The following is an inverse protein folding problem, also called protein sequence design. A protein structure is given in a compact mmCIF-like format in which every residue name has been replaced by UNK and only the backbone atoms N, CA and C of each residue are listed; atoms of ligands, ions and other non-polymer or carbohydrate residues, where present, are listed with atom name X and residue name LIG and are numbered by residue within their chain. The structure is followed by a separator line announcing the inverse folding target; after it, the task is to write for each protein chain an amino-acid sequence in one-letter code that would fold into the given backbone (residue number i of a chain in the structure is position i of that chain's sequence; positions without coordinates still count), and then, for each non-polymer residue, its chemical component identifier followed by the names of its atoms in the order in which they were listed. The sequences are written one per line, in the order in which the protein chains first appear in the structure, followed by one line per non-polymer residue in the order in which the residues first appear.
data_IF_314403774073
#
_entry.id   IF_314403774073
#
_cell.length_a   1.000
_cell.length_b   1.000
_cell.length_c   1.000
_cell.angle_alpha   90.00
_cell.angle_beta   90.00
_cell.angle_gamma   90.00
#
_symmetry.space_group_name_H-M   'P 1'
#
loop_
_entity.id
_entity.type
_entity.pdbx_description
1 polymer ?
#
# COMPACT_ATOMS: atom_id res chain seq x y z
N UNK A 1 -3.88 -35.85 31.22
CA UNK A 1 -3.43 -35.52 30.16
C UNK A 1 -4.14 -34.53 28.98
N UNK A 2 -4.11 -33.00 30.09
CA UNK A 2 -5.48 -32.12 29.34
C UNK A 2 -4.40 -30.37 28.82
N UNK A 3 -3.06 -31.00 29.41
CA UNK A 3 -2.42 -29.69 29.30
C UNK A 3 -1.42 -29.73 27.40
N UNK A 4 -1.63 -30.22 26.95
CA UNK A 4 -1.07 -30.85 25.32
C UNK A 4 -1.94 -29.77 24.01
N UNK A 5 -2.77 -29.45 24.45
CA UNK A 5 -4.21 -28.74 23.09
C UNK A 5 -3.60 -27.24 22.98
N UNK A 6 -3.31 -26.32 24.41
CA UNK A 6 -3.39 -25.42 24.32
C UNK A 6 -2.51 -24.28 23.71
N UNK A 7 -1.30 -25.78 23.51
CA UNK A 7 0.01 -24.89 22.90
C UNK A 7 0.33 -24.70 21.31
N UNK A 8 -0.68 -25.79 20.63
CA UNK A 8 -0.77 -26.64 19.51
C UNK A 8 -1.77 -24.88 19.22
N UNK A 9 -3.04 -24.79 19.45
CA UNK A 9 -3.68 -23.62 18.87
C UNK A 9 -2.87 -22.21 18.98
N UNK A 10 -2.58 -21.82 20.31
CA UNK A 10 -1.48 -20.71 20.21
C UNK A 10 -1.04 -20.25 18.91
N UNK A 11 0.09 -21.06 18.78
CA UNK A 11 0.63 -20.90 17.31
C UNK A 11 -0.08 -20.80 15.53
N UNK A 12 -0.95 -21.60 15.87
CA UNK A 12 -1.75 -21.36 14.71
C UNK A 12 -2.63 -20.19 14.63
N UNK A 13 -3.22 -19.61 15.21
CA UNK A 13 -3.41 -18.30 15.75
C UNK A 13 -2.55 -17.42 15.32
N UNK A 14 -1.16 -17.07 16.06
CA UNK A 14 -0.23 -16.03 16.16
C UNK A 14 0.46 -16.50 13.91
N UNK A 15 0.55 -17.39 13.72
CA UNK A 15 0.76 -17.98 12.33
C UNK A 15 -0.64 -17.10 11.41
N UNK A 16 -1.92 -17.64 11.59
CA UNK A 16 -2.48 -17.11 10.88
C UNK A 16 -3.21 -15.37 11.34
N UNK A 17 -2.33 -14.39 12.18
CA UNK A 17 -2.25 -12.79 12.51
C UNK A 17 -1.43 -12.52 11.46
N UNK A 18 -0.35 -13.26 11.55
CA UNK A 18 1.00 -12.85 10.35
C UNK A 18 0.73 -13.14 9.22
N UNK A 19 -0.15 -14.19 8.68
CA UNK A 19 -0.80 -14.14 7.56
C UNK A 19 -1.53 -13.03 6.86
N UNK A 20 -2.45 -12.86 7.42
CA UNK A 20 -3.01 -11.59 7.63
C UNK A 20 -2.92 -10.30 7.35
N UNK A 21 -1.58 -10.28 8.19
CA UNK A 21 -0.88 -8.74 8.05
C UNK A 21 0.02 -8.77 6.72
N UNK A 22 0.57 -9.69 6.19
CA UNK A 22 1.25 -10.20 4.98
C UNK A 22 0.17 -9.91 3.81
N UNK A 23 -0.80 -10.61 3.75
CA UNK A 23 -1.83 -10.31 2.98
C UNK A 23 -2.60 -8.79 2.44
N UNK A 24 -2.41 -7.95 3.70
CA UNK A 24 -3.23 -6.40 3.93
C UNK A 24 -1.74 -5.18 3.47
N UNK A 25 -0.80 -5.99 3.52
CA UNK A 25 0.70 -5.35 3.36
C UNK A 25 0.70 -5.57 1.81
N UNK A 26 0.57 -6.44 1.37
CA UNK A 26 1.08 -6.59 0.07
C UNK A 26 -0.53 -6.24 -1.10
N UNK A 27 -1.60 -6.13 0.02
CA UNK A 27 -2.35 -4.81 -0.64
C UNK A 27 -2.48 -3.69 -0.52
N UNK A 28 -1.92 -3.03 0.19
CA UNK A 28 -1.49 -1.69 0.51
C UNK A 28 -0.30 -1.54 -0.31
N UNK A 29 0.62 -2.15 -0.34
CA UNK A 29 1.67 -2.16 -1.47
C UNK A 29 0.94 -1.47 -3.15
N UNK A 30 0.49 -2.77 -3.24
CA UNK A 30 -0.27 -2.45 -4.51
C UNK A 30 -1.11 -1.33 -5.12
N UNK A 31 -2.16 -1.29 -4.06
CA UNK A 31 -2.65 0.29 -4.33
C UNK A 31 -1.95 1.26 -4.04
N UNK A 32 -0.54 1.81 -3.14
CA UNK A 32 0.09 2.59 -3.39
C UNK A 32 0.81 2.52 -4.84
N UNK A 33 0.72 1.40 -5.62
CA UNK A 33 1.68 1.29 -7.14
C UNK A 33 1.07 1.54 -8.36
N UNK A 34 -0.60 1.02 -7.92
CA UNK A 34 -1.51 1.94 -8.59
C UNK A 34 -1.54 3.04 -8.73
N UNK A 35 -1.79 4.12 -7.03
CA UNK A 35 -1.81 5.30 -7.08
C UNK A 35 -0.66 6.12 -7.53
N UNK A 36 0.54 5.30 -6.95
CA UNK A 36 1.66 6.81 -7.59
C UNK A 36 1.64 6.17 -9.26
N UNK A 37 1.19 5.04 -10.20
CA UNK A 37 0.92 5.09 -11.76
C UNK A 37 -0.14 6.03 -12.00
N UNK A 38 -0.87 5.93 -11.10
CA UNK A 38 -2.70 6.92 -11.69
C UNK A 38 -2.31 8.20 -12.00
N UNK A 39 -1.38 8.69 -10.90
CA UNK A 39 -0.98 10.17 -10.65
C UNK A 39 0.29 10.89 -11.46
N UNK A 40 1.30 9.84 -12.01
CA UNK A 40 2.04 10.16 -13.16
C UNK A 40 1.06 10.05 -14.14
N UNK A 41 0.13 9.24 -14.85
CA UNK A 41 -0.49 9.13 -15.68
C UNK A 41 -1.85 10.17 -15.79
N UNK A 42 -2.42 9.99 -14.72
CA UNK A 42 -3.66 10.67 -15.29
C UNK A 42 -4.06 11.94 -13.91
N UNK A 43 -2.37 12.21 -13.58
CA UNK A 43 -2.40 13.42 -12.30
C UNK A 43 -3.53 12.66 -10.63
N UNK A 44 -2.94 13.34 -10.08
CA UNK A 44 -3.22 13.63 -8.79
C UNK A 44 -5.00 13.10 -8.15
N UNK A 45 -5.74 13.42 -8.81
CA UNK A 45 -7.37 13.53 -8.12
C UNK A 45 -7.72 12.41 -8.89
N UNK A 46 -6.91 11.39 -9.68
CA UNK A 46 -7.35 10.27 -10.53
C UNK A 46 -6.73 8.78 -8.91
N UNK A 47 -5.25 9.52 -8.72
CA UNK A 47 -4.54 8.63 -7.63
C UNK A 47 -5.57 8.81 -6.60
N UNK A 48 -6.11 9.88 -5.96
CA UNK A 48 -7.22 10.20 -5.18
C UNK A 48 -8.05 9.19 -4.94
N UNK A 49 -9.25 8.86 -6.01
CA UNK A 49 -9.99 8.24 -6.15
C UNK A 49 -10.34 6.75 -6.65
N UNK A 50 -8.45 6.50 -6.94
CA UNK A 50 -7.94 4.89 -6.97
C UNK A 50 -7.99 4.46 -5.18
N UNK A 51 -7.05 5.52 -4.83
CA UNK A 51 -7.37 4.98 -3.21
C UNK A 51 -8.28 4.56 -2.36
N UNK A 52 -9.08 5.84 -3.07
CA UNK A 52 -10.34 6.00 -1.71
C UNK A 52 -11.63 4.48 -2.45
N UNK A 53 -11.20 4.08 -3.48
CA UNK A 53 -12.01 2.82 -4.42
C UNK A 53 -11.40 1.49 -3.01
N UNK A 54 -10.29 1.69 -3.30
CA UNK A 54 -9.39 0.40 -2.48
C UNK A 54 -9.60 0.21 -1.00
N UNK A 55 -10.46 1.45 -0.55
CA UNK A 55 -10.50 1.55 1.36
C UNK A 55 -9.28 1.93 1.66
N UNK A 56 -8.21 2.66 1.17
CA UNK A 56 -7.11 3.11 1.37
C UNK A 56 -6.97 4.93 1.50
N UNK A 57 -6.79 5.36 2.37
CA UNK A 57 -6.11 6.63 2.73
C UNK A 57 -4.79 7.21 2.23
N UNK A 58 -4.55 8.65 1.42
CA UNK A 58 -3.48 8.87 1.27
C UNK A 58 -3.03 9.58 2.16
N UNK A 59 -1.97 9.90 2.91
CA UNK A 59 -0.74 9.86 3.83
C UNK A 59 -0.14 11.25 3.78
N UNK A 60 0.39 10.90 2.26
CA UNK A 60 1.48 11.76 1.71
C UNK A 60 0.82 11.61 0.30
N UNK A 61 1.41 12.32 -0.53
CA UNK A 61 1.67 12.83 -2.30
C UNK A 61 2.47 14.18 -2.42
N UNK A 62 3.39 13.44 -2.94
CA UNK A 62 4.42 14.01 -3.35
C UNK A 62 4.95 14.41 -5.19
N UNK A 63 4.51 15.25 -5.73
CA UNK A 63 4.63 15.51 -7.31
C UNK A 63 5.79 16.11 -7.50
N UNK A 64 7.07 15.73 -8.25
CA UNK A 64 7.79 16.19 -8.40
C UNK A 64 7.99 16.42 -10.00
N UNK A 65 8.26 17.47 -10.80
CA UNK A 65 8.35 17.59 -12.16
C UNK A 65 9.75 17.83 -12.21
N UNK A 66 10.51 17.66 -12.90
CA UNK A 66 11.75 17.68 -13.35
C UNK A 66 11.99 18.05 -14.63
N UNK A 67 12.52 19.41 -14.99
CA UNK A 67 12.54 20.15 -15.87
C UNK A 67 14.32 19.23 -16.79
N UNK A 68 13.29 18.49 -18.01
CA UNK A 68 14.09 17.69 -18.75
C UNK A 68 14.20 15.52 -18.09
N UNK A 69 13.67 15.53 -17.45
CA UNK A 69 13.47 14.45 -16.99
C UNK A 69 11.96 13.80 -16.14
N UNK A 70 11.04 14.45 -16.82
CA UNK A 70 9.56 14.36 -16.60
C UNK A 70 9.24 14.32 -15.82
N UNK A 71 7.98 13.70 -15.41
CA UNK A 71 7.14 13.45 -13.84
C UNK A 71 7.73 12.33 -12.86
N UNK A 72 7.83 12.82 -11.99
CA UNK A 72 8.40 11.71 -10.37
C UNK A 72 6.98 11.82 -9.47
N UNK A 73 6.64 10.67 -9.29
CA UNK A 73 5.27 10.54 -8.26
C UNK A 73 5.87 9.94 -7.20
N UNK A 74 5.78 10.34 -5.49
CA UNK A 74 5.74 9.56 -4.56
C UNK A 74 4.23 9.28 -3.64
N UNK A 75 3.77 8.14 -3.47
CA UNK A 75 2.70 8.30 -2.68
C UNK A 75 2.81 7.02 -1.72
N UNK A 76 2.40 7.94 -1.03
CA UNK A 76 2.28 7.04 0.92
C UNK A 76 0.91 6.47 0.98
N UNK A 77 0.24 6.04 0.68
CA UNK A 77 -1.19 5.01 1.75
C UNK A 77 -1.27 4.04 2.69
N UNK A 78 -2.10 4.44 3.22
CA UNK A 78 -2.56 3.50 4.90
C UNK A 78 -3.89 2.64 4.38
N UNK A 79 -3.86 1.23 4.56
CA UNK A 79 -5.02 0.61 4.52
C UNK A 79 -4.39 -0.38 5.45
N UNK A 80 -5.75 -0.29 6.38
CA UNK A 80 -6.16 -1.20 7.55
C UNK A 80 -5.02 -1.18 8.74
N UNK A 81 -4.28 0.36 8.74
CA UNK A 81 -3.12 0.63 9.58
C UNK A 81 -1.50 0.26 9.08
N UNK A 82 -1.75 -0.26 7.73
CA UNK A 82 -0.18 -1.25 7.10
C UNK A 82 -0.30 0.64 6.37
N UNK A 83 0.94 1.32 6.15
CA UNK A 83 1.36 1.97 5.78
C UNK A 83 2.69 1.56 3.96
N UNK A 84 2.16 1.75 3.32
CA UNK A 84 2.98 1.20 1.99
C UNK A 84 3.06 2.63 1.12
N UNK A 85 4.16 2.74 0.57
CA UNK A 85 5.26 3.56 -0.08
C UNK A 85 5.25 3.43 -1.96
N UNK A 86 5.08 4.00 -2.77
CA UNK A 86 5.45 3.77 -3.74
C UNK A 86 6.22 4.78 -4.79
N UNK A 87 6.69 4.65 -5.76
CA UNK A 87 7.23 6.14 -6.38
C UNK A 87 7.13 5.53 -8.29
N UNK A 88 6.28 6.10 -8.74
CA UNK A 88 6.02 5.99 -9.85
C UNK A 88 7.00 7.46 -10.57
N UNK A 89 7.65 7.14 -12.18
CA UNK A 89 8.16 8.43 -12.79
C UNK A 89 7.86 7.89 -14.34
N UNK A 90 7.67 8.81 -15.12
CA UNK A 90 7.33 8.72 -16.74
C UNK A 90 8.76 9.64 -17.18
N UNK A 91 9.47 9.14 -17.79
CA UNK A 91 10.28 9.75 -18.76
C UNK A 91 9.65 10.32 -19.65
N UNK A 92 10.08 11.62 -19.87
CA UNK A 92 9.72 12.44 -21.48
C UNK A 92 10.55 11.89 -22.67
#
# INVERSE_FOLDING_TARGET
MMGVLALSFSWSLALVAVEQKLTTSMSAQTVADAAALAAVESGESVAQQLVALNQARIVSLEVQTIADQGVVVVVVIELDGVQAQATASNAN
#
